data_IF_366020043429
#
_entry.id   IF_366020043429
#
_cell.length_a   1.000
_cell.length_b   1.000
_cell.length_c   1.000
_cell.angle_alpha   90.00
_cell.angle_beta   90.00
_cell.angle_gamma   90.00
#
_symmetry.space_group_name_H-M   'P 1'
#
loop_
_entity.id
_entity.type
_entity.pdbx_description
1 polymer ?
#
# COMPACT_ATOMS: atom_id res chain seq x y z
N UNK A 1 -2.95 -2.08 -3.20
CA UNK A 1 -1.84 -2.56 -2.09
C UNK A 1 -1.29 -1.47 -1.92
N UNK A 2 -0.21 -1.43 -0.61
CA UNK A 2 0.50 0.23 -0.27
C UNK A 2 0.21 -0.15 1.71
N UNK A 3 -0.34 -0.93 2.09
CA UNK A 3 -0.42 -1.45 3.49
C UNK A 3 0.77 -2.45 3.53
N UNK A 4 2.05 -1.95 4.15
CA UNK A 4 3.33 -3.28 4.65
C UNK A 4 3.16 -2.78 5.67
N UNK A 5 3.52 -4.11 6.56
CA UNK A 5 4.10 -4.35 7.83
C UNK A 5 5.34 -4.94 7.56
N UNK A 6 6.47 -4.25 8.31
CA UNK A 6 7.52 -4.78 8.55
C UNK A 6 8.44 -4.77 9.69
N UNK A 7 8.87 -6.05 9.81
CA UNK A 7 10.22 -5.61 11.35
C UNK A 7 11.44 -4.68 11.22
N UNK A 8 11.70 -4.14 12.45
CA UNK A 8 12.46 -3.02 12.45
C UNK A 8 13.76 -2.89 11.67
N UNK A 9 14.35 -4.52 11.42
CA UNK A 9 15.56 -4.76 10.11
C UNK A 9 15.27 -4.57 8.68
N UNK A 10 14.19 -4.00 8.50
CA UNK A 10 14.30 -3.07 7.16
C UNK A 10 15.06 -1.73 6.88
N UNK A 11 15.03 -1.36 8.54
CA UNK A 11 15.99 0.02 7.92
C UNK A 11 18.03 -0.64 7.16
N UNK A 12 17.93 -1.90 7.44
CA UNK A 12 18.82 -2.32 6.90
C UNK A 12 19.53 -2.18 5.21
N UNK A 13 18.01 -2.15 4.87
CA UNK A 13 17.62 -2.47 3.20
C UNK A 13 17.38 -0.96 3.08
N UNK A 14 17.17 -0.01 3.43
CA UNK A 14 16.77 1.80 3.18
C UNK A 14 18.29 2.22 2.94
N UNK A 15 18.87 2.21 2.05
CA UNK A 15 20.12 3.01 1.53
C UNK A 15 19.76 4.35 0.91
N UNK A 16 19.28 5.22 1.61
CA UNK A 16 18.99 6.90 1.96
C UNK A 16 18.15 7.25 0.89
N UNK A 17 17.79 8.38 0.80
CA UNK A 17 17.47 9.52 0.17
C UNK A 17 16.94 8.64 -1.35
N UNK A 18 17.12 8.45 -2.29
CA UNK A 18 17.27 7.82 -3.05
C UNK A 18 16.62 6.45 -3.36
N UNK A 19 16.56 6.02 -1.90
CA UNK A 19 15.94 4.52 -1.94
C UNK A 19 14.50 4.06 -2.54
N UNK A 20 13.72 3.47 -3.27
CA UNK A 20 12.94 3.22 -4.08
C UNK A 20 12.45 2.14 -3.00
N UNK A 21 11.39 1.83 -2.20
CA UNK A 21 11.35 0.76 -1.56
C UNK A 21 10.47 -0.29 -2.27
N UNK A 22 10.00 -0.31 -3.34
CA UNK A 22 9.06 -0.96 -4.38
C UNK A 22 10.67 -1.58 -5.46
N UNK A 23 12.04 -1.02 -5.42
CA UNK A 23 12.66 -1.71 -6.13
C UNK A 23 13.38 -2.20 -5.60
N UNK A 24 15.15 -1.83 -5.38
CA UNK A 24 15.66 -3.16 -4.53
C UNK A 24 15.89 -3.24 -3.32
N UNK A 25 15.04 -2.74 -2.18
CA UNK A 25 15.09 -3.31 -1.03
C UNK A 25 13.71 -4.36 -1.24
N UNK A 26 12.78 -4.06 -1.97
CA UNK A 26 11.53 -5.41 -1.84
C UNK A 26 12.19 -6.51 -2.34
N UNK A 27 12.47 -6.19 -3.84
CA UNK A 27 13.45 -7.30 -5.01
C UNK A 27 14.15 -8.33 -4.04
N UNK A 28 15.15 -7.43 -2.79
CA UNK A 28 16.18 -8.28 -2.00
C UNK A 28 15.18 -9.43 -1.11
N UNK A 29 14.17 -8.88 -0.43
CA UNK A 29 13.35 -9.35 1.00
C UNK A 29 12.65 -10.91 -0.07
N UNK A 30 12.45 -10.25 -1.38
CA UNK A 30 11.34 -11.31 -1.84
C UNK A 30 12.83 -12.26 -2.70
N UNK A 31 13.86 -12.01 -2.83
CA UNK A 31 14.89 -12.92 -2.91
C UNK A 31 15.05 -13.94 -2.16
N UNK A 32 15.48 -13.04 -0.50
CA UNK A 32 15.64 -13.86 0.37
C UNK A 32 14.67 -14.77 1.13
N UNK A 33 13.31 -14.61 0.31
CA UNK A 33 12.41 -15.55 0.84
C UNK A 33 11.60 -14.75 2.33
N UNK A 34 11.86 -13.56 2.34
CA UNK A 34 11.42 -12.61 3.74
C UNK A 34 10.24 -11.31 2.99
N UNK A 35 9.73 -11.63 1.91
CA UNK A 35 8.69 -11.30 1.44
C UNK A 35 7.06 -11.98 1.47
N UNK A 36 6.02 -11.86 1.99
CA UNK A 36 4.92 -12.23 1.81
C UNK A 36 3.94 -11.20 1.54
N UNK A 37 2.69 -12.27 1.25
CA UNK A 37 2.20 -10.93 0.14
C UNK A 37 0.66 -11.89 1.53
N UNK A 38 -0.47 -10.93 1.84
CA UNK A 38 -1.50 -10.78 2.41
C UNK A 38 -2.78 -10.90 1.38
N UNK A 39 -3.76 -11.52 0.92
CA UNK A 39 -4.61 -11.25 -0.16
C UNK A 39 -5.94 -10.63 1.00
N UNK A 40 -5.69 -9.40 0.12
CA UNK A 40 -6.85 -8.51 0.86
C UNK A 40 -8.23 -8.64 0.41
N UNK A 41 -9.57 -9.24 0.10
CA UNK A 41 -10.53 -9.56 -0.31
C UNK A 41 -11.34 -8.14 -0.40
N UNK A 42 -10.99 -7.41 0.59
CA UNK A 42 -12.16 -6.51 0.69
C UNK A 42 -12.01 -5.38 -0.15
N UNK A 43 -13.20 -4.30 0.12
CA UNK A 43 -12.90 -3.07 -0.91
C UNK A 43 -11.23 -2.25 -0.72
N UNK A 44 -10.70 -2.49 -1.91
CA UNK A 44 -9.63 -1.50 -1.55
C UNK A 44 -9.54 -0.32 -3.06
N UNK A 45 -9.42 1.53 -2.84
CA UNK A 45 -9.21 2.21 -4.23
C UNK A 45 -7.96 2.89 -3.99
N UNK A 46 -7.17 3.34 -5.09
CA UNK A 46 -6.23 4.11 -5.02
C UNK A 46 -7.00 5.56 -5.49
N UNK A 47 -6.46 6.61 -5.49
CA UNK A 47 -6.73 7.71 -6.44
C UNK A 47 -5.61 8.62 -6.43
N UNK A 48 -5.46 8.39 -7.78
CA UNK A 48 -4.08 9.05 -8.36
C UNK A 48 -4.71 10.03 -9.59
N UNK A 49 -5.99 10.12 -10.05
CA UNK A 49 -6.33 10.96 -10.96
C UNK A 49 -7.69 11.27 -10.54
N UNK A 50 -8.30 12.34 -10.92
CA UNK A 50 -9.54 13.27 -10.43
C UNK A 50 -10.80 12.47 -10.74
N UNK A 51 -10.73 11.64 -11.74
CA UNK A 51 -11.91 10.69 -12.07
C UNK A 51 -11.95 9.65 -10.41
N UNK A 52 -11.13 9.32 -10.09
CA UNK A 52 -10.90 8.19 -9.04
C UNK A 52 -11.51 9.26 -7.74
N UNK A 53 -11.15 10.46 -7.55
CA UNK A 53 -11.53 11.56 -6.33
C UNK A 53 -12.63 11.36 -6.38
N UNK A 54 -13.35 11.84 -7.45
CA UNK A 54 -15.27 12.14 -7.74
C UNK A 54 -15.82 10.93 -7.57
N UNK A 55 -15.16 9.46 -8.02
CA UNK A 55 -15.84 8.22 -7.46
C UNK A 55 -16.00 8.15 -5.75
N UNK A 56 -14.37 8.47 -5.28
CA UNK A 56 -14.82 8.39 -4.01
C UNK A 56 -15.50 8.98 -2.87
N UNK A 57 -15.36 10.33 -3.68
CA UNK A 57 -16.55 11.78 -2.93
C UNK A 57 -17.85 10.87 -3.23
N UNK A 58 -18.39 10.77 -4.41
CA UNK A 58 -19.50 9.97 -4.35
C UNK A 58 -20.17 8.92 -3.28
N UNK A 59 -19.17 8.07 -3.34
CA UNK A 59 -19.36 6.56 -1.78
C UNK A 59 -19.34 7.29 -0.69
N UNK A 60 -18.73 8.72 -0.64
CA UNK A 60 -18.52 9.56 0.68
C UNK A 60 -20.02 9.81 1.11
N UNK A 61 -20.43 10.56 0.18
CA UNK A 61 -21.37 11.73 0.19
C UNK A 61 -22.76 10.52 0.10
N UNK A 62 -22.60 9.35 -0.29
CA UNK A 62 -23.73 8.80 -0.31
C UNK A 62 -24.05 8.05 1.26
N UNK A 63 -22.90 8.10 2.17
CA UNK A 63 -22.90 7.13 3.34
C UNK A 63 -22.11 5.80 3.45
N UNK A 64 -21.93 5.21 1.90
CA UNK A 64 -21.77 4.00 1.56
C UNK A 64 -20.37 3.82 1.56
N UNK A 65 -19.41 4.38 1.99
CA UNK A 65 -17.69 4.36 2.19
C UNK A 65 -17.40 3.18 2.93
N UNK A 66 -16.90 2.20 2.25
CA UNK A 66 -16.44 0.91 2.75
C UNK A 66 -15.17 1.06 4.09
N UNK A 67 -14.56 2.37 3.27
CA UNK A 67 -13.10 2.38 4.17
C UNK A 67 -13.63 2.93 5.38
N UNK A 68 -14.85 4.00 5.72
CA UNK A 68 -14.93 4.40 6.95
C UNK A 68 -15.63 3.38 8.11
N UNK A 69 -15.04 2.85 9.12
CA UNK A 69 -14.62 1.90 9.79
C UNK A 69 -14.77 2.44 11.41
N UNK A 70 -15.03 3.91 11.51
CA UNK A 70 -14.89 4.79 12.74
C UNK A 70 -16.64 4.84 12.74
#
# INVERSE_FOLDING_TARGET
>A
GGYCVFNRRIGEYLTGDNCILEREPLASLAREGQLKAHCHTGFWQCMNTQREQQQLEALWDAGNAPWKIW
#
